data_IF_614349603167
#
_entry.id   IF_614349603167
#
_cell.length_a   1.000
_cell.length_b   1.000
_cell.length_c   1.000
_cell.angle_alpha   90.00
_cell.angle_beta   90.00
_cell.angle_gamma   90.00
#
_symmetry.space_group_name_H-M   'P 1'
#
loop_
_entity.id
_entity.type
_entity.pdbx_description
1 polymer ?
#
# COMPACT_ATOMS: atom_id res chain seq x y z
N UNK A 1 -89.72 -20.93 21.89
CA UNK A 1 -89.34 -19.02 21.63
C UNK A 1 -88.24 -19.03 22.26
N UNK A 2 -87.43 -18.28 21.58
CA UNK A 2 -86.98 -16.93 21.45
C UNK A 2 -86.60 -16.28 22.35
N UNK A 3 -85.67 -15.82 22.85
CA UNK A 3 -84.85 -15.08 22.53
C UNK A 3 -83.69 -15.19 23.87
N UNK A 4 -82.07 -14.89 23.71
CA UNK A 4 -81.11 -14.37 22.95
C UNK A 4 -80.20 -13.33 24.41
N UNK A 5 -79.30 -13.92 24.44
CA UNK A 5 -78.08 -12.56 24.51
C UNK A 5 -77.84 -12.98 25.92
N UNK A 6 -76.60 -13.14 26.25
CA UNK A 6 -74.43 -12.56 25.93
C UNK A 6 -74.25 -12.29 27.02
N UNK A 7 -73.18 -12.82 27.44
CA UNK A 7 -71.65 -13.23 27.79
C UNK A 7 -71.26 -11.92 28.56
N UNK A 8 -70.25 -11.66 29.33
CA UNK A 8 -69.29 -11.48 29.30
C UNK A 8 -68.11 -12.50 30.45
N UNK A 9 -67.11 -13.03 29.70
CA UNK A 9 -66.01 -13.55 30.39
C UNK A 9 -64.64 -13.01 30.34
N UNK A 10 -64.07 -13.12 31.61
CA UNK A 10 -62.88 -12.47 31.71
C UNK A 10 -61.75 -13.07 31.21
N UNK A 11 -60.97 -12.67 30.26
CA UNK A 11 -59.86 -14.22 29.80
C UNK A 11 -58.59 -13.05 30.37
N UNK A 12 -57.87 -13.86 31.14
CA UNK A 12 -56.70 -13.73 31.53
C UNK A 12 -55.50 -13.72 30.58
N UNK A 13 -54.80 -13.03 30.52
CA UNK A 13 -53.61 -12.32 29.96
C UNK A 13 -52.49 -13.50 30.59
N UNK A 14 -51.87 -14.49 29.96
CA UNK A 14 -50.80 -15.12 29.75
C UNK A 14 -49.65 -14.70 29.19
N UNK A 15 -48.41 -13.98 30.03
CA UNK A 15 -47.45 -13.51 29.30
C UNK A 15 -46.20 -14.67 29.02
N UNK A 16 -46.16 -15.20 27.84
CA UNK A 16 -45.41 -15.95 27.30
C UNK A 16 -43.74 -14.88 27.05
N UNK A 17 -43.06 -15.23 28.07
CA UNK A 17 -41.67 -14.85 28.04
C UNK A 17 -40.51 -15.58 26.98
N UNK A 18 -41.06 -14.73 24.99
CA UNK A 18 -39.63 -14.80 24.30
C UNK A 18 -38.44 -14.77 24.76
N UNK A 19 -37.71 -15.98 25.13
CA UNK A 19 -36.15 -15.79 25.65
C UNK A 19 -35.51 -15.68 23.98
N UNK A 20 -34.40 -14.55 23.26
CA UNK A 20 -34.09 -14.34 22.89
C UNK A 20 -32.61 -15.31 22.66
N UNK A 21 -32.55 -16.26 21.37
CA UNK A 21 -31.81 -16.94 21.16
C UNK A 21 -30.63 -16.01 21.12
N UNK A 22 -29.50 -14.82 21.82
CA UNK A 22 -28.69 -14.32 21.60
C UNK A 22 -27.40 -15.37 20.95
N UNK A 23 -26.95 -15.16 19.83
CA UNK A 23 -25.65 -15.41 19.44
C UNK A 23 -24.58 -15.54 20.56
N UNK A 24 -23.85 -16.92 21.13
CA UNK A 24 -23.10 -16.79 21.63
C UNK A 24 -21.67 -16.47 20.56
N UNK A 25 -20.94 -15.34 21.28
CA UNK A 25 -19.79 -14.65 20.18
C UNK A 25 -19.06 -15.84 20.64
N UNK A 26 -18.89 -16.89 19.97
CA UNK A 26 -16.92 -17.38 20.29
C UNK A 26 -16.35 -16.73 20.97
N UNK A 27 -15.67 -16.77 21.93
CA UNK A 27 -14.11 -15.81 22.54
C UNK A 27 -13.97 -16.67 21.95
N UNK A 28 -13.28 -16.06 21.18
CA UNK A 28 -12.00 -16.29 20.37
C UNK A 28 -10.68 -16.46 21.45
N UNK A 29 -10.29 -17.83 21.67
CA UNK A 29 -8.98 -17.45 22.51
C UNK A 29 -7.91 -16.62 22.41
N UNK A 30 -7.95 -15.18 22.83
CA UNK A 30 -6.53 -14.40 22.69
C UNK A 30 -5.31 -15.14 23.12
N UNK A 31 -5.06 -15.84 22.21
CA UNK A 31 -3.60 -16.07 22.37
C UNK A 31 -2.60 -14.95 22.77
N UNK A 32 -2.45 -15.59 23.97
CA UNK A 32 -1.42 -14.39 24.77
C UNK A 32 -0.32 -13.81 23.81
N UNK A 33 -0.61 -12.52 23.46
CA UNK A 33 0.15 -11.59 22.84
C UNK A 33 1.09 -11.01 23.33
N UNK A 34 2.24 -11.71 23.33
CA UNK A 34 3.51 -11.80 24.48
C UNK A 34 4.03 -10.22 24.54
N UNK A 35 3.82 -9.22 23.21
CA UNK A 35 4.37 -7.99 23.17
C UNK A 35 4.55 -7.48 21.68
N UNK A 36 4.61 -6.34 21.59
CA UNK A 36 3.96 -5.08 20.74
C UNK A 36 4.41 -5.88 19.48
N UNK A 37 5.94 -6.19 19.54
CA UNK A 37 6.36 -7.26 18.16
C UNK A 37 5.03 -8.05 17.05
N UNK A 38 4.75 -8.66 18.49
CA UNK A 38 3.91 -10.16 17.92
C UNK A 38 2.46 -9.60 17.49
N UNK A 39 2.10 -8.47 18.22
CA UNK A 39 0.87 -7.67 17.79
C UNK A 39 1.15 -7.33 16.71
N UNK A 40 2.07 -6.03 15.96
CA UNK A 40 1.58 -5.91 14.83
C UNK A 40 2.85 -6.91 13.70
N UNK A 41 3.06 -7.74 13.64
CA UNK A 41 2.95 -9.06 13.32
C UNK A 41 1.83 -10.40 12.62
N UNK A 42 0.98 -10.05 13.71
CA UNK A 42 -0.02 -10.64 13.53
C UNK A 42 -1.31 -9.62 12.58
N UNK A 43 -1.72 -8.57 13.10
CA UNK A 43 -2.05 -7.31 12.46
C UNK A 43 -1.73 -7.37 10.55
N UNK A 44 -0.23 -7.12 10.64
CA UNK A 44 0.24 -7.34 9.23
C UNK A 44 0.50 -8.55 8.36
N UNK A 45 -0.08 -9.76 9.21
CA UNK A 45 -0.42 -11.17 8.56
C UNK A 45 -1.85 -11.49 8.48
N UNK A 46 -2.81 -10.70 9.01
CA UNK A 46 -4.08 -10.58 8.74
C UNK A 46 -4.61 -9.74 7.56
N UNK A 47 -3.85 -8.64 7.58
CA UNK A 47 -4.20 -7.82 6.38
C UNK A 47 -3.15 -8.45 5.02
N UNK A 48 -1.96 -8.89 4.70
CA UNK A 48 -1.58 -9.36 3.54
C UNK A 48 -1.39 -10.31 3.35
N UNK A 49 -1.73 -11.25 4.41
CA UNK A 49 -1.73 -13.15 3.89
C UNK A 49 -2.88 -12.86 2.95
N UNK A 50 -4.19 -12.98 2.69
CA UNK A 50 -4.68 -13.12 1.62
C UNK A 50 -4.74 -12.42 -0.11
N UNK A 51 -3.38 -11.24 0.16
CA UNK A 51 -3.47 -10.65 -1.11
C UNK A 51 -1.86 -12.02 -1.54
N UNK A 52 -0.87 -11.99 -0.76
CA UNK A 52 0.11 -12.21 -1.50
C UNK A 52 0.03 -14.52 -1.34
N UNK A 53 -0.61 -14.46 -0.57
CA UNK A 53 -0.92 -16.46 -0.64
C UNK A 53 -1.51 -16.73 -1.73
N UNK A 54 -2.82 -15.45 -2.25
CA UNK A 54 -3.81 -15.82 -3.11
C UNK A 54 -2.82 -15.68 -4.94
N UNK A 55 -2.51 -14.41 -4.24
CA UNK A 55 -1.20 -14.40 -5.61
C UNK A 55 0.02 -15.14 -6.17
N UNK A 56 0.31 -15.43 -5.07
CA UNK A 56 1.34 -16.94 -5.17
C UNK A 56 0.59 -18.55 -5.92
N UNK A 57 -0.80 -18.56 -5.39
CA UNK A 57 -1.44 -19.84 -5.83
C UNK A 57 -2.21 -19.35 -7.10
N UNK A 58 -1.70 -18.14 -7.91
CA UNK A 58 -2.24 -17.49 -9.06
C UNK A 58 -3.81 -17.83 -8.75
N UNK A 59 -4.57 -16.98 -8.36
CA UNK A 59 -5.81 -17.06 -7.53
C UNK A 59 -6.16 -15.66 -7.01
N UNK A 60 -5.52 -14.54 -6.85
CA UNK A 60 -5.82 -13.20 -6.48
C UNK A 60 -7.01 -12.56 -7.69
N UNK A 61 -7.07 -12.87 -8.88
CA UNK A 61 -8.08 -11.97 -9.59
C UNK A 61 -9.40 -12.94 -8.83
N UNK A 62 -9.04 -14.20 -8.64
CA UNK A 62 -10.36 -15.03 -8.56
C UNK A 62 -11.10 -14.36 -6.85
N UNK A 63 -10.13 -14.57 -5.89
CA UNK A 63 -10.90 -14.53 -4.54
C UNK A 63 -10.47 -12.82 -4.13
N UNK A 64 -10.06 -12.09 -5.22
CA UNK A 64 -10.07 -10.30 -4.37
C UNK A 64 -11.31 -10.30 -4.90
N UNK A 65 -12.36 -9.33 -3.86
CA UNK A 65 -13.56 -8.35 -4.17
C UNK A 65 -13.58 -7.20 -4.67
N UNK A 66 -14.10 -7.02 -5.98
CA UNK A 66 -13.89 -6.17 -6.69
C UNK A 66 -14.94 -4.95 -6.29
N UNK A 67 -14.48 -4.55 -5.15
CA UNK A 67 -15.23 -3.89 -4.54
C UNK A 67 -14.77 -2.09 -4.57
N UNK A 68 -15.38 -1.25 -5.11
CA UNK A 68 -15.60 0.15 -5.34
C UNK A 68 -16.01 1.20 -4.21
N UNK A 69 -15.85 2.43 -3.93
CA UNK A 69 -15.97 3.49 -3.58
C UNK A 69 -17.67 3.56 -4.30
N UNK A 70 -18.71 3.83 -3.12
CA UNK A 70 -20.13 4.42 -4.13
C UNK A 70 -19.79 6.10 -4.89
N UNK A 71 -18.93 6.63 -4.99
CA UNK A 71 -18.19 7.93 -5.73
C UNK A 71 -16.95 7.79 -6.40
N UNK A 72 -16.63 6.22 -6.69
CA UNK A 72 -15.54 6.14 -7.80
C UNK A 72 -15.89 6.76 -9.30
N UNK A 73 -14.67 7.45 -9.52
CA UNK A 73 -14.57 8.15 -11.19
C UNK A 73 -14.21 6.56 -11.67
N UNK A 74 -15.29 6.44 -12.86
CA UNK A 74 -14.79 5.53 -13.95
C UNK A 74 -14.46 3.92 -13.09
N UNK A 75 -15.39 3.44 -12.67
CA UNK A 75 -15.53 2.00 -11.83
C UNK A 75 -14.82 0.99 -12.71
N UNK A 76 -15.17 0.83 -14.19
CA UNK A 76 -14.44 -0.04 -14.95
C UNK A 76 -12.99 -0.15 -15.00
N UNK A 77 -12.46 1.52 -15.30
CA UNK A 77 -11.01 1.22 -15.07
C UNK A 77 -10.40 1.00 -13.91
N UNK A 78 -11.02 1.43 -12.93
CA UNK A 78 -9.99 1.07 -11.45
C UNK A 78 -10.22 -0.27 -11.35
N UNK A 79 -11.64 -1.21 -11.28
CA UNK A 79 -11.25 -3.08 -11.34
C UNK A 79 -10.32 -3.10 -11.97
N UNK A 80 -9.87 -3.19 -13.37
CA UNK A 80 -8.61 -3.53 -14.12
C UNK A 80 -7.65 -3.31 -13.68
N UNK A 81 -7.45 -1.94 -12.85
CA UNK A 81 -5.97 -1.55 -12.82
C UNK A 81 -5.54 -1.81 -11.08
N UNK A 82 -6.59 -2.04 -10.24
CA UNK A 82 -6.27 -2.49 -8.75
C UNK A 82 -5.53 -3.66 -8.37
N UNK A 83 -5.07 -4.44 -9.18
CA UNK A 83 -4.51 -5.77 -8.73
C UNK A 83 -2.79 -5.47 -8.59
N UNK A 84 -2.24 -4.50 -9.58
CA UNK A 84 -0.85 -3.79 -9.57
C UNK A 84 -1.07 -2.65 -8.47
N UNK A 85 -2.31 -1.95 -8.25
CA UNK A 85 -2.14 -1.30 -6.78
C UNK A 85 -2.23 -1.61 -5.46
N UNK A 86 -3.12 -3.24 -5.60
CA UNK A 86 -3.14 -3.97 -4.30
C UNK A 86 -1.71 -4.87 -4.16
N UNK A 87 -0.92 -4.89 -5.15
CA UNK A 87 0.41 -5.67 -4.88
C UNK A 87 1.34 -4.60 -4.72
N UNK A 88 1.42 -3.53 -5.24
CA UNK A 88 2.73 -2.52 -5.08
C UNK A 88 2.32 -1.59 -3.66
N UNK A 89 1.29 -1.97 -2.99
CA UNK A 89 0.65 -1.20 -1.78
C UNK A 89 1.33 -2.62 -0.74
N UNK A 90 0.93 -3.37 -1.10
CA UNK A 90 1.12 -4.66 -0.20
C UNK A 90 2.67 -4.95 0.24
N UNK A 91 3.22 -4.75 -0.89
CA UNK A 91 5.17 -4.88 -1.02
C UNK A 91 5.94 -3.77 -0.59
N UNK A 92 5.02 -2.40 -0.87
CA UNK A 92 5.78 -1.14 -0.09
C UNK A 92 5.80 -1.20 1.67
N UNK A 93 4.65 -1.46 2.12
CA UNK A 93 4.62 -1.61 3.35
C UNK A 93 5.37 -2.63 3.95
N UNK A 94 5.05 -3.93 3.56
CA UNK A 94 6.23 -4.98 4.20
C UNK A 94 7.53 -5.15 3.52
N UNK A 95 7.71 -4.44 2.56
CA UNK A 95 9.12 -4.78 1.77
C UNK A 95 10.31 -4.47 3.16
N UNK A 96 10.88 -3.43 3.96
CA UNK A 96 11.27 -3.27 5.19
C UNK A 96 11.32 -4.73 5.86
N UNK A 97 10.35 -5.46 6.48
CA UNK A 97 10.43 -6.82 7.31
C UNK A 97 10.54 -7.85 6.80
N UNK A 98 10.56 -7.92 4.83
CA UNK A 98 11.30 -9.21 3.94
C UNK A 98 12.95 -8.76 3.92
N UNK A 99 13.43 -8.01 4.08
CA UNK A 99 14.70 -7.70 3.99
C UNK A 99 15.39 -7.97 5.32
N UNK A 100 14.63 -7.86 6.35
CA UNK A 100 15.35 -8.19 7.60
C UNK A 100 16.08 -9.47 7.77
N UNK A 101 16.71 -9.29 9.03
CA UNK A 101 17.65 -11.01 8.94
C UNK A 101 16.59 -11.10 10.71
N UNK A 102 16.80 -12.05 11.58
CA UNK A 102 17.03 -12.54 12.72
C UNK A 102 15.51 -12.18 13.10
N UNK A 103 15.57 -12.43 14.73
CA UNK A 103 13.63 -12.17 14.99
C UNK A 103 13.44 -13.56 15.59
N UNK A 104 12.54 -13.78 16.50
CA UNK A 104 12.06 -15.31 16.86
C UNK A 104 11.75 -16.12 15.92
N UNK A 105 11.78 -17.54 16.63
CA UNK A 105 12.05 -18.72 15.21
C UNK A 105 10.67 -18.36 14.76
N UNK A 106 9.66 -18.15 15.40
CA UNK A 106 8.34 -17.96 14.16
C UNK A 106 8.01 -16.91 13.53
N UNK A 107 8.48 -15.76 13.76
CA UNK A 107 8.69 -14.38 12.61
C UNK A 107 9.55 -14.90 11.65
N UNK A 108 10.81 -15.89 11.41
CA UNK A 108 11.60 -15.99 10.89
C UNK A 108 11.08 -17.08 9.78
N UNK A 109 10.01 -18.10 10.15
CA UNK A 109 9.16 -18.90 9.69
C UNK A 109 8.31 -18.29 8.80
N UNK A 110 7.53 -17.39 9.41
CA UNK A 110 6.77 -16.20 9.06
C UNK A 110 7.14 -15.67 7.76
N UNK A 111 8.56 -14.73 7.75
CA UNK A 111 8.73 -14.21 6.69
C UNK A 111 9.60 -15.10 5.99
N UNK A 112 10.14 -16.03 6.27
CA UNK A 112 10.30 -17.03 5.10
C UNK A 112 9.38 -17.31 3.59
N UNK A 113 7.85 -17.93 4.89
CA UNK A 113 6.73 -18.19 4.04
C UNK A 113 6.43 -17.16 3.24
N UNK A 114 6.28 -15.25 3.60
CA UNK A 114 6.44 -14.12 3.15
C UNK A 114 7.12 -14.00 1.77
N UNK A 115 8.24 -14.43 1.90
CA UNK A 115 9.32 -14.64 0.72
C UNK A 115 9.07 -15.55 -0.63
N UNK A 116 8.94 -17.01 0.03
CA UNK A 116 8.20 -17.75 -1.14
C UNK A 116 7.37 -17.39 -1.82
N UNK A 117 6.04 -16.60 -1.27
CA UNK A 117 5.05 -16.14 -1.47
C UNK A 117 5.56 -14.70 -2.68
N UNK A 118 5.97 -13.89 -2.03
CA UNK A 118 6.26 -12.70 -2.60
C UNK A 118 7.13 -13.23 -4.03
N UNK A 119 8.12 -14.20 -4.35
CA UNK A 119 8.81 -14.54 -5.34
C UNK A 119 7.63 -15.48 -6.42
N UNK A 120 7.08 -16.28 -5.98
CA UNK A 120 5.78 -16.75 -6.63
C UNK A 120 4.69 -16.24 -6.96
N UNK A 121 4.08 -14.79 -6.12
CA UNK A 121 3.45 -14.14 -6.83
C UNK A 121 3.91 -13.28 -7.74
N UNK A 122 5.20 -12.40 -7.49
CA UNK A 122 5.92 -12.04 -8.26
C UNK A 122 5.95 -12.31 -9.46
N UNK A 123 6.49 -13.93 -9.57
CA UNK A 123 6.01 -14.67 -10.93
C UNK A 123 4.99 -14.78 -12.01
N UNK A 124 3.71 -14.39 -11.26
CA UNK A 124 2.24 -15.44 -11.57
C UNK A 124 2.38 -14.08 -12.38
N UNK A 125 2.42 -12.61 -11.25
CA UNK A 125 1.95 -11.37 -12.01
C UNK A 125 3.05 -10.87 -12.94
N UNK A 126 3.67 -11.61 -13.53
CA UNK A 126 4.70 -11.17 -14.28
C UNK A 126 4.94 -12.26 -15.56
N UNK A 127 3.83 -13.14 -15.48
CA UNK A 127 3.75 -14.58 -16.52
C UNK A 127 2.57 -14.12 -17.74
N UNK A 128 2.86 -14.05 -18.87
CA UNK A 128 1.40 -13.73 -19.61
C UNK A 128 0.78 -14.58 -19.59
N UNK A 129 0.87 -16.14 -19.23
CA UNK A 129 0.11 -17.27 -19.43
C UNK A 129 -0.27 -17.40 -17.65
N UNK A 130 0.27 -16.58 -16.74
CA UNK A 130 -0.89 -16.76 -15.82
C UNK A 130 -2.56 -16.27 -15.35
N UNK A 131 -3.10 -17.03 -14.69
CA UNK A 131 -4.42 -15.74 -14.92
C UNK A 131 -4.45 -14.65 -13.82
N UNK A 132 -3.09 -14.59 -12.48
CA UNK A 132 -3.15 -12.81 -12.30
C UNK A 132 -2.10 -12.65 -12.93
N UNK A 133 -1.49 -12.34 -14.09
CA UNK A 133 -1.07 -11.51 -15.22
C UNK A 133 -1.45 -9.98 -14.90
N UNK A 134 -0.30 -9.35 -14.71
CA UNK A 134 -0.76 -8.18 -14.05
C UNK A 134 -0.24 -7.11 -14.95
N UNK A 135 -1.06 -5.88 -16.45
CA UNK A 135 -0.42 -5.25 -17.15
C UNK A 135 -0.04 -3.91 -16.38
N UNK A 136 0.98 -3.32 -16.93
CA UNK A 136 1.46 -1.73 -16.41
C UNK A 136 1.33 -0.76 -17.59
N UNK A 137 0.39 -0.84 -18.40
CA UNK A 137 0.26 -0.20 -19.85
C UNK A 137 -1.30 0.16 -19.88
N UNK A 138 -2.58 -0.15 -19.03
CA UNK A 138 -3.75 0.35 -19.65
C UNK A 138 -3.97 1.80 -19.35
N UNK A 139 -3.05 2.58 -18.60
CA UNK A 139 -3.77 3.86 -18.35
C UNK A 139 -2.99 4.71 -17.30
N UNK A 140 -3.03 6.19 -17.26
CA UNK A 140 -1.96 6.77 -16.51
C UNK A 140 -2.08 6.01 -15.08
N UNK A 141 -2.83 6.11 -14.34
CA UNK A 141 -2.80 4.80 -12.49
C UNK A 141 -1.38 4.18 -12.91
N UNK A 142 -1.07 2.99 -13.22
CA UNK A 142 -0.39 2.34 -13.64
C UNK A 142 0.94 2.57 -13.58
N UNK A 143 1.07 3.84 -13.60
CA UNK A 143 2.52 4.99 -13.41
C UNK A 143 2.51 4.86 -12.19
N UNK A 144 1.72 5.43 -11.24
CA UNK A 144 1.87 5.20 -9.55
C UNK A 144 1.84 3.85 -8.64
N UNK A 145 0.77 2.96 -9.61
CA UNK A 145 0.83 1.67 -9.24
C UNK A 145 2.39 0.60 -9.23
N UNK A 146 3.18 0.93 -10.28
CA UNK A 146 4.41 0.67 -10.63
C UNK A 146 5.65 1.51 -9.50
N UNK A 147 5.05 2.44 -9.34
CA UNK A 147 5.96 3.35 -8.48
C UNK A 147 6.23 2.78 -6.77
N UNK A 148 4.80 2.37 -6.40
CA UNK A 148 5.26 1.55 -5.18
C UNK A 148 5.45 0.28 -5.44
N UNK A 149 5.47 -1.06 -6.29
CA UNK A 149 6.52 -1.97 -6.42
C UNK A 149 7.98 -1.24 -6.66
N UNK A 150 8.42 -0.02 -7.31
CA UNK A 150 9.63 0.33 -7.42
C UNK A 150 10.26 0.47 -6.08
N UNK A 151 9.56 1.80 -5.30
CA UNK A 151 9.88 1.50 -4.24
C UNK A 151 10.12 0.31 -2.80
N UNK A 152 9.21 -0.22 -3.21
CA UNK A 152 9.46 -1.49 -2.57
C UNK A 152 10.11 -2.46 -2.68
N UNK A 153 10.81 -2.30 -3.96
CA UNK A 153 12.36 -2.86 -4.11
C UNK A 153 13.32 -2.39 -4.21
N UNK A 154 13.33 -1.11 -3.78
CA UNK A 154 14.58 0.43 -3.56
C UNK A 154 14.64 -0.24 -1.67
N UNK A 155 13.79 0.06 -0.85
CA UNK A 155 13.39 -0.52 0.34
C UNK A 155 14.12 -2.15 1.03
N UNK A 156 13.76 -2.59 0.06
CA UNK A 156 14.28 -4.31 -0.18
C UNK A 156 14.32 -5.03 -1.35
N UNK A 157 16.36 -4.73 -1.26
CA UNK A 157 16.81 -5.12 -2.80
C UNK A 157 16.58 -6.58 -2.83
N UNK A 158 16.66 -7.90 -1.53
CA UNK A 158 16.43 -8.90 -1.86
C UNK A 158 14.85 -9.67 -3.02
N UNK A 159 14.04 -8.85 -2.73
CA UNK A 159 12.79 -9.27 -3.52
C UNK A 159 13.57 -9.33 -4.51
N UNK A 160 14.16 -8.16 -5.65
CA UNK A 160 14.94 -8.20 -7.26
C UNK A 160 15.63 -9.07 -7.19
N UNK A 161 17.02 -9.21 -6.24
CA UNK A 161 17.71 -9.81 -6.65
C UNK A 161 17.92 -11.98 -6.33
N UNK A 162 16.06 -12.12 -5.72
CA UNK A 162 15.68 -13.87 -5.27
C UNK A 162 14.72 -14.16 -6.81
N UNK A 163 14.32 -12.61 -7.67
CA UNK A 163 13.40 -13.09 -8.30
C UNK A 163 13.93 -13.86 -9.83
N UNK A 164 13.82 -14.96 -10.24
CA UNK A 164 14.14 -15.34 -11.42
C UNK A 164 14.46 -14.46 -12.48
N UNK A 165 15.58 -14.92 -13.50
CA UNK A 165 15.91 -13.10 -14.59
C UNK A 165 15.21 -13.40 -15.33
N UNK A 166 14.30 -14.39 -15.81
CA UNK A 166 13.24 -14.17 -16.51
C UNK A 166 12.23 -12.79 -16.14
N UNK A 167 11.85 -12.72 -14.77
CA UNK A 167 11.00 -11.82 -14.53
C UNK A 167 11.77 -10.97 -13.88
N UNK A 168 12.52 -10.92 -13.62
CA UNK A 168 13.37 -9.62 -13.37
C UNK A 168 13.28 -8.60 -14.92
N UNK A 169 14.22 -9.36 -16.08
CA UNK A 169 13.79 -8.51 -17.50
C UNK A 169 12.24 -8.15 -17.59
N UNK A 170 11.49 -9.06 -17.34
CA UNK A 170 9.87 -8.44 -17.31
C UNK A 170 9.85 -7.39 -16.62
N UNK A 171 10.03 -7.04 -14.90
CA UNK A 171 9.47 -6.73 -14.07
C UNK A 171 10.15 -4.89 -14.76
N UNK A 172 11.35 -5.20 -15.24
CA UNK A 172 12.35 -4.02 -15.99
C UNK A 172 11.64 -3.80 -17.03
N UNK A 173 11.06 -4.19 -18.13
CA UNK A 173 10.35 -4.02 -19.27
C UNK A 173 8.83 -3.26 -18.49
N UNK A 174 7.67 -4.09 -17.61
CA UNK A 174 7.14 -3.43 -17.59
C UNK A 174 7.27 -2.03 -16.90
N UNK A 175 7.56 -1.82 -15.86
CA UNK A 175 7.87 -0.84 -15.63
C UNK A 175 8.47 0.64 -16.02
N UNK A 176 9.07 0.23 -17.21
CA UNK A 176 9.91 0.98 -18.77
C UNK A 176 8.72 1.35 -19.41
N UNK A 177 7.62 0.36 -19.46
CA UNK A 177 6.24 0.69 -20.28
C UNK A 177 5.44 2.06 -19.96
N UNK A 178 5.79 2.25 -18.54
CA UNK A 178 5.15 3.18 -17.75
C UNK A 178 5.71 4.87 -18.18
N UNK A 179 6.64 5.04 -18.81
CA UNK A 179 7.64 6.51 -19.78
C UNK A 179 6.29 6.82 -20.74
N UNK A 180 5.76 5.51 -21.39
CA UNK A 180 4.03 6.21 -22.03
C UNK A 180 3.17 7.35 -21.35
N UNK A 181 2.87 6.91 -20.14
CA UNK A 181 2.46 8.02 -19.42
C UNK A 181 2.59 9.62 -19.00
N UNK A 182 2.48 10.03 -19.54
CA UNK A 182 2.46 11.58 -19.08
C UNK A 182 2.31 12.03 -17.54
N UNK A 183 3.16 12.07 -16.83
CA UNK A 183 2.38 12.36 -14.74
C UNK A 183 1.69 13.61 -14.61
N UNK A 184 0.72 13.70 -13.87
CA UNK A 184 -0.06 14.75 -13.99
C UNK A 184 0.74 16.22 -12.98
N UNK A 185 0.60 17.21 -13.06
CA UNK A 185 1.83 17.90 -12.79
C UNK A 185 1.63 18.59 -10.95
N UNK A 186 2.10 17.28 -10.60
CA UNK A 186 1.44 16.78 -8.98
C UNK A 186 2.54 15.90 -8.20
N UNK A 187 2.59 15.62 -7.28
CA UNK A 187 3.04 13.83 -6.78
C UNK A 187 3.31 13.23 -7.68
N UNK A 188 2.66 13.03 -8.66
CA UNK A 188 3.17 12.01 -9.56
C UNK A 188 4.38 12.16 -10.35
N UNK A 189 5.01 13.39 -10.45
CA UNK A 189 6.15 13.14 -10.46
C UNK A 189 7.11 12.49 -9.67
N UNK A 190 6.98 12.60 -8.50
CA UNK A 190 8.14 11.16 -8.12
C UNK A 190 7.27 9.79 -8.20
N UNK A 191 6.08 9.70 -8.50
CA UNK A 191 5.96 8.76 -8.90
C UNK A 191 6.67 7.81 -10.34
N UNK A 192 7.02 8.73 -11.21
CA UNK A 192 7.54 8.59 -12.62
C UNK A 192 9.38 8.88 -12.19
N UNK A 193 9.65 9.73 -11.07
CA UNK A 193 11.12 9.71 -10.72
C UNK A 193 11.52 8.49 -10.07
N UNK A 194 10.57 7.77 -9.18
CA UNK A 194 11.05 6.60 -8.40
C UNK A 194 10.87 5.09 -9.25
N UNK A 195 10.02 4.67 -10.18
CA UNK A 195 9.90 4.02 -11.17
C UNK A 195 11.56 4.08 -11.81
N UNK A 196 12.43 4.97 -12.22
CA UNK A 196 13.57 5.82 -12.66
C UNK A 196 14.47 5.43 -11.82
N UNK A 197 14.36 5.57 -10.47
CA UNK A 197 14.99 5.27 -9.51
C UNK A 197 15.22 3.99 -9.46
N UNK A 198 14.11 2.92 -9.17
CA UNK A 198 14.49 1.28 -9.04
C UNK A 198 15.44 0.83 -10.70
N UNK A 199 14.84 1.59 -11.42
CA UNK A 199 16.37 1.28 -12.90
C UNK A 199 17.65 1.60 -12.65
N UNK A 200 17.66 2.74 -11.97
CA UNK A 200 18.94 2.97 -11.33
C UNK A 200 19.74 2.34 -10.13
N UNK A 201 18.90 1.99 -9.69
CA UNK A 201 19.60 1.42 -8.42
C UNK A 201 19.78 -0.18 -8.67
N UNK A 202 19.54 -0.65 -9.39
CA UNK A 202 19.71 -1.69 -10.41
C UNK A 202 20.68 -1.97 -11.66
N UNK A 203 21.54 -0.83 -11.42
CA UNK A 203 22.34 -0.91 -12.66
C UNK A 203 22.24 -0.15 -14.11
N UNK A 204 20.54 -0.43 -14.15
CA UNK A 204 20.42 -0.31 -15.60
C UNK A 204 19.66 1.45 -15.82
N UNK A 205 19.76 1.45 -17.27
CA UNK A 205 19.78 2.61 -18.08
C UNK A 205 18.21 3.41 -17.39
N UNK A 206 18.18 4.28 -17.27
CA UNK A 206 17.36 5.44 -16.19
C UNK A 206 17.94 6.54 -17.03
N UNK A 207 16.47 7.53 -16.83
CA UNK A 207 15.95 8.61 -17.28
C UNK A 207 16.71 9.96 -16.49
N UNK A 208 17.53 10.35 -16.49
CA UNK A 208 17.91 11.30 -15.27
C UNK A 208 17.13 12.74 -15.41
N UNK A 209 16.38 12.81 -16.94
CA UNK A 209 15.73 13.93 -16.56
C UNK A 209 14.34 14.00 -15.62
N UNK A 210 13.67 12.73 -15.66
CA UNK A 210 12.45 12.39 -14.98
C UNK A 210 12.82 12.89 -13.16
N UNK A 211 14.11 12.57 -12.75
CA UNK A 211 14.45 12.18 -11.08
C UNK A 211 14.45 14.16 -11.23
N UNK A 212 15.62 14.29 -12.43
CA UNK A 212 16.14 15.89 -11.95
C UNK A 212 14.70 16.38 -11.97
N UNK A 213 13.56 16.71 -12.65
CA UNK A 213 12.48 17.40 -12.94
C UNK A 213 11.65 17.28 -12.18
N UNK A 214 11.02 16.09 -11.24
CA UNK A 214 10.40 15.87 -10.44
C UNK A 214 10.92 16.38 -8.58
N UNK A 215 13.29 16.58 -8.76
CA UNK A 215 13.55 16.89 -7.42
C UNK A 215 13.35 18.64 -7.36
N UNK A 216 13.47 19.25 -8.89
CA UNK A 216 13.62 20.93 -8.59
C UNK A 216 11.51 21.01 -8.50
N UNK A 217 10.91 20.58 -8.59
CA UNK A 217 9.39 20.78 -8.78
C UNK A 217 9.30 20.63 -7.21
N UNK A 218 9.34 19.61 -6.67
CA UNK A 218 9.30 19.46 -5.14
C UNK A 218 10.13 20.66 -4.59
N UNK A 219 11.75 20.61 -4.83
CA UNK A 219 11.89 22.08 -4.20
C UNK A 219 11.33 23.54 -4.62
N UNK A 220 10.65 23.39 -5.69
CA UNK A 220 10.08 24.46 -5.66
C UNK A 220 8.26 24.33 -4.87
N UNK A 221 7.95 23.41 -4.62
CA UNK A 221 7.02 23.36 -3.98
C UNK A 221 6.76 22.78 -2.20
N UNK A 222 7.97 23.38 -1.97
CA UNK A 222 8.10 23.66 -0.49
C UNK A 222 7.85 24.12 -0.04
N UNK A 223 6.79 24.76 1.12
CA UNK A 223 5.86 25.65 1.98
C UNK A 223 6.67 25.58 3.14
N UNK A 224 7.94 25.12 3.71
CA UNK A 224 7.71 25.26 5.18
C UNK A 224 7.30 24.35 6.01
N UNK A 225 8.15 24.22 7.22
CA UNK A 225 8.18 23.29 8.04
C UNK A 225 8.38 21.86 7.90
N UNK A 226 9.24 21.39 6.94
CA UNK A 226 8.68 19.95 6.57
C UNK A 226 7.71 19.57 5.57
N UNK A 227 6.67 20.55 5.21
CA UNK A 227 5.82 20.73 4.46
C UNK A 227 5.48 20.88 2.77
N UNK A 228 5.38 19.89 2.25
CA UNK A 228 5.23 20.13 0.44
C UNK A 228 3.84 20.01 0.04
N UNK A 229 3.58 20.88 -0.90
CA UNK A 229 2.63 21.15 -1.86
C UNK A 229 2.43 20.17 -3.12
N UNK A 230 1.31 19.61 -3.38
CA UNK A 230 0.73 18.88 -4.37
C UNK A 230 0.63 19.36 -5.71
N UNK A 231 1.67 19.74 -5.90
CA UNK A 231 1.56 20.25 -7.40
C UNK A 231 1.14 21.50 -7.17
N UNK A 232 1.15 22.80 -8.10
CA UNK A 232 0.87 24.48 -8.13
C UNK A 232 -0.08 25.25 -6.68
N UNK A 233 -1.07 23.66 -6.52
CA UNK A 233 -2.13 24.57 -5.35
C UNK A 233 -1.73 23.55 -4.16
N UNK A 234 -1.63 24.18 -2.64
CA UNK A 234 -1.33 23.57 -1.66
C UNK A 234 -2.50 22.48 -1.05
N UNK A 235 -1.86 21.11 -0.63
CA UNK A 235 -3.30 20.48 -0.25
C UNK A 235 -2.89 19.60 0.79
N UNK A 236 -3.77 20.04 2.33
CA UNK A 236 -3.42 19.41 3.32
C UNK A 236 -4.04 17.88 3.04
N UNK A 237 -3.54 16.70 2.80
CA UNK A 237 -3.57 15.52 3.36
C UNK A 237 -2.51 14.73 3.30
N UNK A 238 -2.75 13.31 3.27
CA UNK A 238 -1.87 12.29 4.17
C UNK A 238 -0.90 12.47 2.46
N UNK A 239 -0.59 12.52 1.72
CA UNK A 239 0.31 12.30 0.60
C UNK A 239 2.04 13.18 1.00
N UNK A 240 2.02 13.58 2.17
CA UNK A 240 3.35 14.25 2.77
C UNK A 240 3.56 12.49 3.19
N UNK A 241 3.03 12.21 3.78
CA UNK A 241 3.22 11.06 5.42
C UNK A 241 3.75 9.93 3.98
N UNK A 242 3.23 9.25 3.21
CA UNK A 242 3.03 8.05 2.45
C UNK A 242 3.35 8.46 1.19
N UNK A 243 3.79 9.33 1.00
CA UNK A 243 4.23 9.42 -0.53
C UNK A 243 5.89 10.25 -0.86
N UNK A 244 5.37 11.76 -0.20
CA UNK A 244 6.46 12.64 -0.39
C UNK A 244 7.77 12.53 0.25
N UNK A 245 7.67 12.38 1.69
CA UNK A 245 8.75 12.30 2.04
C UNK A 245 9.23 10.62 1.63
N UNK A 246 8.27 9.70 1.95
CA UNK A 246 9.00 8.38 1.99
C UNK A 246 9.95 8.27 0.44
N UNK A 247 9.16 9.12 -0.79
CA UNK A 247 9.82 8.69 -2.12
C UNK A 247 10.76 9.78 -2.11
N UNK A 248 10.68 11.27 -1.57
CA UNK A 248 12.18 11.69 -1.51
C UNK A 248 13.50 10.90 -0.54
N UNK A 249 13.41 10.15 0.19
CA UNK A 249 14.28 9.75 0.83
C UNK A 249 14.54 8.74 0.07
N UNK A 250 13.96 7.56 -0.76
CA UNK A 250 14.34 6.55 -1.03
C UNK A 250 15.16 6.88 -2.41
N UNK A 251 14.32 8.43 -3.03
CA UNK A 251 15.63 8.76 -4.17
C UNK A 251 16.56 9.42 -3.79
N UNK A 252 16.52 10.66 -2.67
CA UNK A 252 18.17 10.51 -2.03
C UNK A 252 19.26 9.72 -1.59
N UNK A 253 18.63 8.48 -1.49
CA UNK A 253 19.41 7.34 -0.68
C UNK A 253 20.28 6.68 -2.03
N UNK A 254 19.63 6.43 -3.28
CA UNK A 254 20.06 5.90 -4.23
C UNK A 254 20.84 6.97 -5.15
N UNK A 255 20.07 8.11 -5.72
CA UNK A 255 20.48 8.79 -6.34
C UNK A 255 22.07 9.81 -5.87
N UNK A 256 21.91 9.82 -4.37
CA UNK A 256 23.06 10.42 -4.07
C UNK A 256 24.67 9.22 -3.58
N UNK A 257 24.26 8.34 -3.73
CA UNK A 257 25.47 7.83 -4.29
C UNK A 257 26.15 7.03 -5.69
N UNK A 258 25.03 8.12 -6.43
CA UNK A 258 25.54 8.06 -8.03
C UNK A 258 25.77 9.21 -8.83
N UNK A 259 25.59 10.39 -8.19
CA UNK A 259 25.61 11.93 -7.97
C UNK A 259 25.70 12.61 -7.28
N UNK A 260 26.87 13.59 -6.80
CA UNK A 260 27.23 14.76 -6.13
C UNK A 260 25.97 15.91 -6.90
N UNK A 261 25.81 16.43 -7.60
CA UNK A 261 24.95 17.37 -8.27
C UNK A 261 23.84 17.83 -6.91
N UNK A 262 22.88 17.05 -6.36
CA UNK A 262 21.60 17.12 -5.91
C UNK A 262 22.55 17.46 -4.02
N UNK A 263 23.21 17.29 -3.77
CA UNK A 263 24.39 17.06 -2.94
C UNK A 263 23.26 17.80 -1.56
N UNK A 264 23.39 19.26 -1.55
CA UNK A 264 22.75 20.58 -1.09
C UNK A 264 20.97 20.27 -0.54
N UNK A 265 20.73 19.38 -1.82
CA UNK A 265 18.94 19.38 -2.13
C UNK A 265 18.79 18.10 -0.69
N UNK A 266 19.90 17.37 -0.79
CA UNK A 266 19.47 16.02 -0.20
C UNK A 266 19.36 16.28 1.34
N UNK A 267 20.70 17.07 1.61
CA UNK A 267 20.67 17.17 2.81
C UNK A 267 19.63 18.30 3.66
N UNK A 268 19.16 19.33 2.77
CA UNK A 268 17.72 20.23 2.85
C UNK A 268 16.89 19.32 2.76
N UNK A 269 16.34 18.36 2.43
CA UNK A 269 15.62 16.96 1.91
C UNK A 269 14.98 16.05 3.10
N UNK A 270 16.73 16.15 3.84
CA UNK A 270 16.84 15.11 5.17
C UNK A 270 15.88 15.85 6.47
N UNK A 271 16.59 17.07 6.07
CA UNK A 271 16.33 17.66 7.75
C UNK A 271 14.61 18.33 7.55
N UNK A 272 14.12 17.81 6.30
CA UNK A 272 12.65 18.09 6.19
C UNK A 272 11.74 17.10 6.73
N UNK A 273 12.37 15.91 6.35
CA UNK A 273 11.79 14.40 6.25
C UNK A 273 11.74 14.31 8.11
N UNK A 274 12.96 14.96 8.83
CA UNK A 274 13.15 14.63 10.10
C UNK A 274 12.18 15.42 10.67
N UNK A 275 11.69 16.76 10.65
CA UNK A 275 11.04 17.81 11.23
C UNK A 275 9.11 17.28 10.74
N UNK A 276 9.15 16.55 9.24
CA UNK A 276 7.70 16.01 9.30
C UNK A 276 7.40 14.85 10.17
N UNK A 277 8.57 13.61 10.34
CA UNK A 277 7.81 12.79 10.90
C UNK A 277 7.97 13.31 12.61
N UNK A 278 8.30 14.57 12.78
CA UNK A 278 8.20 15.13 14.42
C UNK A 278 6.75 15.64 14.11
N UNK A 279 6.18 15.92 13.24
CA UNK A 279 4.68 16.66 12.73
C UNK A 279 3.72 15.15 12.84
N UNK A 280 4.11 14.32 12.01
CA UNK A 280 3.01 13.29 11.90
C UNK A 280 2.98 12.53 13.34
N UNK A 281 4.03 12.41 14.08
CA UNK A 281 3.55 11.88 15.79
C UNK A 281 2.77 12.94 16.37
N UNK A 282 2.93 14.14 16.23
CA UNK A 282 2.54 15.07 16.72
C UNK A 282 0.70 14.92 16.26
N UNK A 283 0.11 14.38 14.98
CA UNK A 283 -1.19 14.08 14.72
C UNK A 283 -1.55 12.47 15.07
N UNK A 284 -1.41 12.06 16.05
CA UNK A 284 -1.41 11.07 16.70
C UNK A 284 -1.49 11.62 17.98
N UNK A 285 -3.71 11.20 18.40
CA UNK A 285 -3.89 11.91 19.50
C UNK A 285 -3.59 10.47 20.54
N UNK A 286 -3.91 10.62 21.95
CA UNK A 286 -3.13 9.79 23.45
C UNK A 286 -4.15 8.72 23.20
N UNK A 287 -5.36 8.46 21.65
CA UNK A 287 -6.03 7.11 21.74
C UNK A 287 -5.56 6.67 20.36
N UNK A 288 -4.43 6.65 19.39
CA UNK A 288 -4.19 6.55 18.66
C UNK A 288 -5.09 7.24 17.58
N UNK A 289 -6.00 7.83 17.16
CA UNK A 289 -6.69 8.67 16.78
C UNK A 289 -5.89 9.42 15.73
N UNK A 290 -6.66 9.90 14.61
CA UNK A 290 -5.76 10.92 14.20
C UNK A 290 -6.95 12.20 13.26
N UNK A 291 -6.00 13.37 13.11
CA UNK A 291 -7.36 13.90 12.50
C UNK A 291 -7.96 14.33 11.11
N UNK A 292 -9.12 14.26 11.15
CA UNK A 292 -9.78 13.70 9.80
C UNK A 292 -9.86 14.98 9.53
N UNK A 293 -8.77 15.16 8.60
CA UNK A 293 -7.87 16.30 7.45
C UNK A 293 -7.88 15.25 6.18
N UNK A 294 -8.18 16.16 4.73
CA UNK A 294 -7.59 16.10 3.60
C UNK A 294 -7.84 15.12 3.38
N UNK A 295 -7.82 13.95 2.01
CA UNK A 295 -8.21 12.92 1.40
C UNK A 295 -7.45 12.04 1.95
N UNK A 296 -7.60 10.08 1.65
CA UNK A 296 -6.88 9.81 1.89
C UNK A 296 -6.79 8.38 0.72
#
# INVERSE_FOLDING_TARGET
>A
MKIQRVLLGVLLLSQVAFGSLGQRKAIVKKGLIQNDREYWLLEMDRMVRPVLKSLAADSLRILMPQVTSIHVDNKAQRIQVQYLEVLGRVLSGIGPWLQLEGGSKREVELRELYRKWTIAGLSNALDLNAKDFMRFDLGGQQLVDASFLAIAVVRAPWIYQNLPEKYQKRLVESIKTTRKFKPGFSNWLLFSAMNEVFLADNGLEWDVMRVDYALQQMEQWYVGDGIYMDGPSFAFDYYNSFVIHPYLAAISSVIGKKSNAYQSMFEKIKKRNERYAVIQERLINIDGTYPATGRS
#
